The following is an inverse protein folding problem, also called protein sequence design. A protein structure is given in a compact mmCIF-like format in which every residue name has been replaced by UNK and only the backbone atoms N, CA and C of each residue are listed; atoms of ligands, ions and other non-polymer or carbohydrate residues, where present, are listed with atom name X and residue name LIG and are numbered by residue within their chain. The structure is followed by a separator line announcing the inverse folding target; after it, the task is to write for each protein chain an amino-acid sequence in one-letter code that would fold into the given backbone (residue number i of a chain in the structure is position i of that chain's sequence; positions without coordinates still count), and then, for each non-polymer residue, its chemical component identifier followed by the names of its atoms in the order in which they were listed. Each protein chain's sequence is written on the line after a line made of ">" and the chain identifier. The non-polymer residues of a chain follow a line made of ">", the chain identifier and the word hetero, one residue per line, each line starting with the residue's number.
data_IF_201549657142
#
_entry.id   IF_201549657142
#
_cell.length_a   1.000
_cell.length_b   1.000
_cell.length_c   1.000
_cell.angle_alpha   90.00
_cell.angle_beta   90.00
_cell.angle_gamma   90.00
#
_symmetry.space_group_name_H-M   'P 1'
#
loop_
_entity.id
_entity.type
_entity.pdbx_description
1 polymer ?
#
# COMPACT_ATOMS: atom_id res chain seq x y z
N UNK A 1 -5.65 -0.99 -5.88
CA UNK A 1 -4.98 0.19 -6.87
C UNK A 1 -4.14 0.68 -5.47
N UNK A 2 -3.30 1.23 -5.94
CA UNK A 2 -2.38 2.24 -4.77
C UNK A 2 -3.25 3.37 -4.21
N UNK A 3 -4.50 3.61 -4.57
CA UNK A 3 -5.25 4.67 -4.25
C UNK A 3 -5.97 3.55 -3.29
N UNK A 4 -6.59 2.58 -3.05
CA UNK A 4 -7.28 1.74 -2.54
C UNK A 4 -6.74 1.48 -0.91
N UNK A 5 -5.38 0.98 -1.34
CA UNK A 5 -4.44 1.03 0.03
C UNK A 5 -4.47 2.00 0.69
N UNK A 6 -4.13 3.46 0.09
CA UNK A 6 -4.26 4.35 1.57
C UNK A 6 -5.27 4.97 1.26
N UNK A 7 -6.75 4.41 0.81
CA UNK A 7 -7.81 4.85 1.50
C UNK A 7 -7.87 3.88 2.61
N UNK A 8 -7.91 2.96 2.89
CA UNK A 8 -8.02 1.64 3.54
C UNK A 8 -7.06 2.18 4.96
N UNK A 9 -6.22 2.30 4.59
CA UNK A 9 -5.14 2.56 5.51
C UNK A 9 -5.38 4.30 6.33
N UNK A 10 -6.11 4.95 5.62
CA UNK A 10 -6.40 6.44 6.00
C UNK A 10 -4.96 7.13 6.02
N UNK A 11 -4.22 7.07 5.30
CA UNK A 11 -2.79 7.62 4.75
C UNK A 11 -2.60 8.65 3.24
N UNK A 12 -2.05 9.59 3.10
CA UNK A 12 -2.09 10.64 2.33
C UNK A 12 -3.62 10.71 1.96
N UNK A 13 -4.48 10.97 2.55
CA UNK A 13 -5.72 11.38 2.69
C UNK A 13 -5.73 13.13 2.28
N UNK A 14 -6.36 14.17 1.79
CA UNK A 14 -6.57 15.40 1.11
C UNK A 14 -7.91 15.47 2.49
N UNK A 15 -7.63 16.75 2.50
CA UNK A 15 -9.49 17.28 3.64
C UNK A 15 -10.35 16.76 2.78
N UNK A 16 -10.45 16.68 1.36
CA UNK A 16 -11.07 16.55 0.52
C UNK A 16 -12.28 14.69 0.63
N UNK A 17 -11.24 13.67 1.45
CA UNK A 17 -11.26 13.04 0.79
C UNK A 17 -10.44 12.38 -0.03
N UNK A 18 -9.88 12.94 -1.48
CA UNK A 18 -9.57 12.17 -2.10
C UNK A 18 -7.88 11.66 -1.64
N UNK A 19 -6.87 10.98 -2.33
CA UNK A 19 -5.50 10.47 -2.03
C UNK A 19 -4.44 11.43 -2.70
N UNK A 20 -3.71 11.55 -1.92
CA UNK A 20 -2.44 12.47 -2.72
C UNK A 20 -1.73 11.42 -2.98
N UNK A 21 -2.29 10.18 -4.41
CA UNK A 21 -1.24 8.85 -4.59
C UNK A 21 0.38 9.39 -4.89
N UNK A 22 0.95 10.49 -5.66
CA UNK A 22 1.92 11.07 -5.55
C UNK A 22 3.12 11.05 -4.62
N UNK A 23 2.36 11.27 -3.27
CA UNK A 23 3.47 11.51 -2.01
C UNK A 23 3.21 9.98 -1.34
N UNK A 24 2.21 9.08 -1.64
CA UNK A 24 2.35 7.50 -1.76
C UNK A 24 3.12 6.89 -2.26
N UNK A 25 3.32 7.12 -3.68
CA UNK A 25 4.39 6.44 -4.67
C UNK A 25 5.85 6.81 -4.47
N UNK A 26 6.08 8.57 -3.73
CA UNK A 26 7.06 9.15 -3.55
C UNK A 26 8.14 8.18 -2.30
N UNK A 27 7.11 7.35 -2.08
CA UNK A 27 7.94 6.40 -0.64
C UNK A 27 8.23 5.29 -1.32
N UNK A 28 8.26 4.93 -1.99
CA UNK A 28 7.88 3.16 -2.84
C UNK A 28 9.33 2.90 -4.17
N UNK A 29 10.04 2.17 -3.94
CA UNK A 29 11.21 2.31 -5.26
C UNK A 29 10.64 1.88 -6.57
N UNK A 30 11.28 1.96 -7.33
CA UNK A 30 10.87 2.21 -9.29
C UNK A 30 10.08 0.67 -9.03
N UNK A 31 10.93 0.09 -8.63
CA UNK A 31 10.38 -1.74 -8.93
C UNK A 31 9.24 -2.31 -8.28
N UNK A 32 8.69 -0.76 -7.33
CA UNK A 32 7.17 -1.03 -6.63
C UNK A 32 6.07 -0.68 -6.64
N UNK A 33 5.89 -0.14 -7.97
CA UNK A 33 5.37 1.38 -8.31
C UNK A 33 5.36 1.45 -9.99
N UNK A 34 4.17 1.18 -10.50
CA UNK A 34 4.06 1.21 -12.11
C UNK A 34 2.43 2.03 -12.23
N UNK A 35 2.45 1.92 -13.56
CA UNK A 35 0.96 2.41 -14.22
C UNK A 35 0.56 1.30 -15.36
N UNK A 36 -1.03 0.70 -14.81
CA UNK A 36 -1.41 0.00 -15.63
C UNK A 36 -2.52 0.11 -16.45
N UNK A 37 -3.07 -0.37 -17.67
CA UNK A 37 -4.28 -0.22 -18.16
C UNK A 37 -5.50 -1.30 -17.49
N UNK A 38 -6.39 0.07 -16.73
CA UNK A 38 -7.72 -1.13 -16.21
C UNK A 38 -8.73 -0.73 -17.07
N UNK A 39 -9.68 -1.60 -17.13
CA UNK A 39 -10.53 -1.91 -17.95
C UNK A 39 -11.53 -1.55 -16.82
N UNK A 40 -12.62 -0.30 -16.82
CA UNK A 40 -13.35 -0.17 -16.30
C UNK A 40 -14.85 0.39 -17.04
N UNK A 41 -16.28 0.59 -16.27
CA UNK A 41 -17.15 1.04 -17.20
C UNK A 41 -16.82 2.09 -17.82
N UNK A 42 -16.34 3.18 -17.53
CA UNK A 42 -15.90 4.26 -18.21
C UNK A 42 -14.70 4.32 -19.32
N UNK A 43 -14.02 2.85 -19.73
CA UNK A 43 -13.69 2.18 -20.50
C UNK A 43 -12.12 2.07 -19.89
N UNK A 44 -10.70 2.14 -20.67
CA UNK A 44 -9.55 1.75 -20.52
C UNK A 44 -8.45 3.16 -19.80
N UNK A 45 -8.33 2.48 -18.34
CA UNK A 45 -8.52 3.95 -17.72
C UNK A 45 -6.91 3.75 -17.37
N UNK A 46 -5.47 4.49 -17.31
CA UNK A 46 -4.33 4.50 -16.81
C UNK A 46 -4.20 4.67 -15.08
N UNK A 47 -3.85 3.68 -14.36
CA UNK A 47 -4.27 3.61 -12.30
C UNK A 47 -2.77 3.38 -12.50
N UNK A 48 -2.36 3.85 -11.08
CA UNK A 48 -1.23 3.93 -10.26
C UNK A 48 -1.21 2.36 -9.64
N UNK A 49 -1.09 1.16 -10.01
CA UNK A 49 -0.56 0.46 -9.25
C UNK A 49 0.99 0.20 -8.53
N UNK A 50 0.94 -0.56 -7.37
CA UNK A 50 1.96 -1.07 -6.41
C UNK A 50 1.96 -2.85 -6.37
N UNK A 51 3.20 -2.92 -6.29
CA UNK A 51 3.48 -4.61 -6.03
C UNK A 51 3.01 -4.63 -4.69
N UNK A 52 3.21 -6.17 -4.40
CA UNK A 52 3.59 -6.78 -3.04
C UNK A 52 4.19 -5.87 -1.81
N UNK A 53 5.59 -5.79 -2.76
CA UNK A 53 6.44 -4.97 -1.78
C UNK A 53 6.38 -3.99 -1.11
N UNK A 54 5.73 -2.95 -2.33
CA UNK A 54 5.34 -1.33 -1.87
C UNK A 54 4.26 -1.63 -1.22
N UNK A 55 2.85 -2.22 -0.92
CA UNK A 55 1.99 -2.87 0.08
C UNK A 55 2.30 -3.04 0.91
N UNK A 56 3.61 -4.04 1.28
CA UNK A 56 3.98 -4.21 2.45
C UNK A 56 4.65 -2.76 3.28
N UNK A 57 5.55 -2.11 2.21
CA UNK A 57 6.59 -1.59 2.59
C UNK A 57 5.63 0.40 2.74
N UNK A 58 3.88 -0.40 2.65
CA UNK A 58 3.25 1.30 2.56
C UNK A 58 2.89 0.75 4.26
N UNK A 59 2.46 -0.08 4.26
CA UNK A 59 1.55 -0.64 5.75
C UNK A 59 2.66 -0.34 6.79
N UNK A 60 3.79 -0.92 6.38
CA UNK A 60 4.72 -1.16 7.67
C UNK A 60 4.90 0.25 8.33
N UNK A 61 5.30 1.24 7.18
CA UNK A 61 5.51 2.54 7.55
C UNK A 61 3.85 3.56 8.34
N UNK A 62 3.39 2.86 8.30
CA UNK A 62 1.91 3.68 8.46
C UNK A 62 1.97 3.70 10.34
N UNK A 63 1.37 4.79 10.55
CA UNK A 63 0.81 5.10 11.88
C UNK A 63 -0.13 4.82 12.44
N UNK A 64 -1.00 4.62 11.37
CA UNK A 64 -2.41 4.41 11.08
C UNK A 64 -2.98 3.35 12.08
N UNK A 65 -4.20 3.19 13.23
CA UNK A 65 -4.32 2.10 14.02
C UNK A 65 -5.02 0.41 13.35
N UNK A 66 -5.50 1.13 12.00
CA UNK A 66 -5.93 0.11 11.17
C UNK A 66 -4.92 -0.48 10.53
N UNK A 67 -3.69 -0.31 10.24
CA UNK A 67 -2.26 -0.84 9.78
C UNK A 67 -1.37 -1.61 11.42
N UNK A 68 -2.42 -1.79 12.44
CA UNK A 68 -1.39 -2.16 13.45
C UNK A 68 -1.95 -3.88 13.54
N UNK A 69 -3.20 -3.95 12.95
CA UNK A 69 -3.40 -5.28 13.30
C UNK A 69 -2.18 -6.67 12.17
N UNK A 70 -2.57 -5.72 11.01
CA UNK A 70 -1.50 -6.36 9.89
C UNK A 70 -0.19 -6.64 10.43
N UNK A 71 0.57 -5.26 10.98
CA UNK A 71 2.07 -5.18 11.46
C UNK A 71 2.00 -6.22 12.42
N UNK A 72 0.98 -6.12 13.46
CA UNK A 72 1.44 -7.79 14.63
C UNK A 72 1.45 -8.56 14.10
N UNK A 73 0.47 -8.93 13.41
CA UNK A 73 0.08 -10.26 11.99
C UNK A 73 1.83 -10.64 12.02
N UNK A 74 2.01 -9.44 11.16
CA UNK A 74 3.32 -9.89 10.23
C UNK A 74 4.81 -10.37 10.99
N UNK A 75 5.00 -9.21 12.38
CA UNK A 75 5.64 -9.00 13.16
C UNK A 75 5.89 -10.22 14.23
N UNK A 76 4.53 -10.79 14.38
CA UNK A 76 4.49 -12.20 15.94
C UNK A 76 3.88 -13.44 14.86
N UNK A 77 3.80 -13.29 13.55
CA UNK A 77 3.08 -14.66 13.49
C UNK A 77 3.80 -15.12 11.66
N UNK A 78 3.90 -14.52 11.16
CA UNK A 78 4.54 -14.53 9.99
C UNK A 78 6.16 -14.50 10.11
N UNK A 79 6.84 -13.21 10.24
CA UNK A 79 8.27 -13.48 10.35
C UNK A 79 9.11 -14.62 11.04
N UNK A 80 8.52 -14.62 12.26
CA UNK A 80 9.02 -15.68 13.33
C UNK A 80 8.64 -17.33 12.56
N UNK A 81 7.57 -17.70 11.91
CA UNK A 81 7.20 -18.88 11.15
C UNK A 81 7.82 -19.13 10.23
N UNK A 82 8.56 -17.79 9.59
CA UNK A 82 9.72 -18.29 8.28
C UNK A 82 11.78 -18.11 8.54
N UNK A 83 11.26 -17.30 9.95
CA UNK A 83 12.57 -17.30 10.26
C UNK A 83 12.90 -18.56 10.93
N UNK A 84 13.18 -19.44 10.66
CA UNK A 84 13.75 -20.70 11.75
C UNK A 84 15.21 -19.96 12.42
N UNK A 85 15.09 -19.95 13.28
CA UNK A 85 15.66 -19.72 14.72
C UNK A 85 17.35 -18.88 14.50
N UNK A 86 17.42 -17.81 13.96
CA UNK A 86 18.45 -16.99 14.09
C UNK A 86 18.65 -16.78 12.72
#
# INVERSE_FOLDING_TARGET
>A
MAADVCRALGIYLKSTGAVNINAALMKLGDDEKGTNRIGTPGGAQAMAVISESGLYKLVMRSDKPEARQFQDWVTREVLPAIRPSG
#
